data_IF_406599135266
#
_entry.id   IF_406599135266
#
_cell.length_a   1.000
_cell.length_b   1.000
_cell.length_c   1.000
_cell.angle_alpha   90.00
_cell.angle_beta   90.00
_cell.angle_gamma   90.00
#
_symmetry.space_group_name_H-M   'P 1'
#
loop_
_entity.id
_entity.type
_entity.pdbx_description
1 polymer ?
#
# COMPACT_ATOMS: atom_id res chain seq x y z
N UNK A 1 21.43 21.21 -13.29
CA UNK A 1 21.28 21.09 -12.13
C UNK A 1 21.15 19.74 -11.55
N UNK A 2 21.58 19.51 -10.64
CA UNK A 2 21.30 18.08 -9.74
C UNK A 2 20.37 18.67 -8.32
N UNK A 3 19.07 18.23 -8.39
CA UNK A 3 18.19 19.11 -6.85
C UNK A 3 18.29 17.68 -6.25
N UNK A 4 18.67 17.16 -4.92
CA UNK A 4 18.50 16.36 -3.79
C UNK A 4 17.12 16.29 -3.64
N UNK A 5 16.10 15.80 -3.61
CA UNK A 5 14.71 15.31 -2.94
C UNK A 5 14.73 14.92 -1.99
N UNK A 6 14.37 14.96 -0.88
CA UNK A 6 14.25 14.67 0.36
C UNK A 6 12.71 14.42 1.19
N UNK A 7 12.53 13.05 0.45
CA UNK A 7 10.98 13.00 0.47
C UNK A 7 10.81 12.93 1.81
N UNK A 8 9.79 13.71 2.72
CA UNK A 8 9.34 13.54 4.15
C UNK A 8 8.94 12.63 4.47
N UNK A 9 9.01 11.71 5.43
CA UNK A 9 8.74 10.54 5.98
C UNK A 9 8.01 10.74 7.47
N UNK A 10 6.51 10.36 7.29
CA UNK A 10 5.83 10.88 9.10
C UNK A 10 5.76 9.18 9.82
N UNK A 11 6.29 9.83 10.71
CA UNK A 11 5.86 7.96 11.83
C UNK A 11 4.33 8.16 12.09
N UNK A 12 3.95 7.02 12.06
CA UNK A 12 2.52 7.10 12.40
C UNK A 12 1.98 5.79 12.92
N UNK A 13 1.11 5.30 14.54
CA UNK A 13 0.95 4.20 14.86
C UNK A 13 -0.45 3.66 14.46
N UNK A 14 -0.72 2.03 14.14
CA UNK A 14 -2.14 2.34 13.62
C UNK A 14 -2.11 0.59 14.67
N UNK A 15 -3.17 0.28 14.67
CA UNK A 15 -3.69 -0.71 15.55
C UNK A 15 -4.27 -1.78 14.93
N UNK A 16 -4.03 -2.97 14.50
CA UNK A 16 -4.18 -3.88 13.35
C UNK A 16 -4.74 -5.36 14.35
N UNK A 17 -5.76 -5.96 13.76
CA UNK A 17 -5.70 -7.43 14.59
C UNK A 17 -4.37 -8.01 14.38
N UNK A 18 -4.64 -9.33 15.26
CA UNK A 18 -3.00 -9.74 15.49
C UNK A 18 -3.11 -11.12 14.25
N UNK A 19 -4.03 -11.70 13.90
CA UNK A 19 -4.13 -12.57 12.84
C UNK A 19 -3.19 -12.15 11.44
N UNK A 20 -3.35 -10.40 11.49
CA UNK A 20 -3.19 -9.74 9.94
C UNK A 20 -1.90 -9.53 10.02
N UNK A 21 -1.14 -8.86 11.83
CA UNK A 21 0.31 -8.82 11.90
C UNK A 21 0.93 -10.04 11.63
N UNK A 22 0.38 -10.94 11.98
CA UNK A 22 0.95 -12.32 12.02
C UNK A 22 1.54 -12.85 10.36
N UNK A 23 -0.18 -12.80 9.85
CA UNK A 23 0.56 -13.16 8.01
C UNK A 23 1.67 -12.20 7.30
N UNK A 24 1.31 -10.71 8.04
CA UNK A 24 2.22 -9.84 7.66
C UNK A 24 3.39 -10.15 7.85
N UNK A 25 3.94 -10.66 8.85
CA UNK A 25 5.39 -10.77 9.50
C UNK A 25 5.91 -12.12 9.18
N UNK A 26 4.93 -13.15 8.39
CA UNK A 26 5.04 -13.99 7.73
C UNK A 26 5.84 -13.61 6.04
N UNK A 27 5.18 -12.86 5.58
CA UNK A 27 5.55 -12.64 4.36
C UNK A 27 6.23 -11.64 4.33
N UNK A 28 6.91 -10.44 5.30
CA UNK A 28 7.83 -9.81 5.20
C UNK A 28 9.63 -10.42 5.76
N UNK A 29 9.16 -11.81 6.19
CA UNK A 29 10.46 -12.45 6.34
C UNK A 29 10.82 -13.75 5.11
N UNK A 30 9.55 -14.12 4.63
CA UNK A 30 9.91 -14.79 3.58
C UNK A 30 10.08 -13.76 2.45
N UNK A 31 9.82 -12.34 1.82
CA UNK A 31 9.94 -11.65 1.03
C UNK A 31 11.74 -10.98 1.36
N UNK A 32 12.21 -11.01 2.74
CA UNK A 32 13.41 -10.54 3.08
C UNK A 32 13.08 -8.85 3.03
N UNK A 33 12.03 -8.26 3.28
CA UNK A 33 11.40 -6.91 3.25
C UNK A 33 10.91 -6.37 4.96
N UNK A 34 11.42 -5.02 5.31
CA UNK A 34 10.79 -4.99 6.72
C UNK A 34 9.53 -4.68 6.59
N UNK A 35 8.44 -5.08 7.81
CA UNK A 35 7.41 -4.81 7.97
C UNK A 35 6.72 -3.56 7.42
N UNK A 36 7.40 -2.39 7.89
CA UNK A 36 7.18 -0.68 7.28
C UNK A 36 7.35 -0.60 5.81
N UNK A 37 8.20 -1.04 5.11
CA UNK A 37 8.06 -1.41 3.86
C UNK A 37 6.87 -2.25 2.87
N UNK A 38 6.70 -3.55 3.73
CA UNK A 38 5.70 -4.26 3.22
C UNK A 38 4.31 -3.78 3.25
N UNK A 39 3.98 -3.07 4.66
CA UNK A 39 2.58 -2.41 4.80
C UNK A 39 2.23 -0.80 3.85
N UNK A 40 3.64 -0.11 3.84
CA UNK A 40 3.53 0.63 2.67
C UNK A 40 3.12 0.69 0.99
N UNK A 41 3.45 -0.91 0.99
CA UNK A 41 3.20 -0.96 -0.50
C UNK A 41 1.84 -1.66 -0.47
N UNK A 42 1.35 -2.68 0.60
CA UNK A 42 -0.33 -3.11 0.28
C UNK A 42 -0.96 -1.86 0.62
N UNK A 43 -0.83 -0.94 1.04
CA UNK A 43 -1.75 0.10 1.24
C UNK A 43 -1.73 1.31 -0.26
N UNK A 44 -0.51 1.20 -0.81
CA UNK A 44 -0.19 2.14 -1.76
C UNK A 44 -0.94 1.21 -3.46
N UNK A 45 -0.66 -0.26 -3.26
CA UNK A 45 -1.72 -1.13 -4.39
C UNK A 45 -2.77 -0.91 -3.72
N UNK A 46 -3.67 -0.89 -2.56
CA UNK A 46 -4.90 -1.07 -2.65
C UNK A 46 -5.69 0.36 -2.64
N UNK A 47 -5.06 1.59 -2.55
CA UNK A 47 -5.57 2.67 -3.09
C UNK A 47 -5.44 2.72 -4.41
N UNK A 48 -4.46 2.36 -5.02
CA UNK A 48 -4.03 2.61 -6.69
C UNK A 48 -5.35 1.62 -7.42
N UNK A 49 -6.00 0.42 -6.83
CA UNK A 49 -7.14 -0.59 -6.71
C UNK A 49 -8.09 -0.06 -6.36
N UNK A 50 -8.43 1.18 -5.57
CA UNK A 50 -9.98 1.31 -4.98
C UNK A 50 -10.71 1.69 -6.25
N UNK A 51 -11.58 0.46 -6.45
CA UNK A 51 -12.33 0.49 -6.93
C UNK A 51 -13.39 2.06 -6.78
N UNK A 52 -12.67 3.58 -7.55
CA UNK A 52 -13.63 4.55 -7.58
C UNK A 52 -15.01 3.78 -7.39
N UNK A 53 -16.06 4.46 -6.69
CA UNK A 53 -17.40 3.88 -6.90
C UNK A 53 -17.85 3.50 -8.58
N UNK A 54 -19.03 2.49 -8.20
CA UNK A 54 -18.97 1.83 -9.18
C UNK A 54 -19.14 2.49 -11.19
N UNK A 55 -17.98 2.65 -11.37
CA UNK A 55 -17.98 2.86 -12.56
C UNK A 55 -19.31 2.59 -13.73
N UNK A 56 -20.47 2.73 -14.01
CA UNK A 56 -21.35 2.60 -14.91
C UNK A 56 -20.65 2.82 -16.19
N UNK A 57 -20.79 1.33 -16.78
CA UNK A 57 -19.73 1.32 -17.84
C UNK A 57 -20.83 2.49 -19.21
N UNK A 58 -19.84 3.58 -19.09
CA UNK A 58 -20.70 4.56 -20.87
C UNK A 58 -19.98 3.42 -21.67
N UNK A 59 -20.74 2.53 -22.65
CA UNK A 59 -20.69 1.63 -23.57
C UNK A 59 -20.21 2.75 -24.93
N UNK A 60 -19.30 2.64 -25.13
CA UNK A 60 -18.59 3.37 -26.86
C UNK A 60 -19.17 2.64 -27.51
N UNK A 61 -20.55 3.14 -27.95
CA UNK A 61 -21.41 2.70 -29.33
C UNK A 61 -20.42 3.86 -30.19
N UNK A 62 -19.90 2.87 -31.21
CA UNK A 62 -19.14 3.22 -32.59
C UNK A 62 -20.69 2.60 -33.23
#
# INVERSE_FOLDING_TARGET
MFYVKKPEMVNKTFRLPEDLINQLSVVAQQRGVSMNNLVAQCCSYALAHLADSPKEEVEKKV
#
